data_IF_596333118967
#
_entry.id   IF_596333118967
#
_cell.length_a   1.000
_cell.length_b   1.000
_cell.length_c   1.000
_cell.angle_alpha   90.00
_cell.angle_beta   90.00
_cell.angle_gamma   90.00
#
_symmetry.space_group_name_H-M   'P 1'
#
loop_
_entity.id
_entity.type
_entity.pdbx_description
1 polymer ?
#
# COMPACT_ATOMS: atom_id res chain seq x y z
N UNK A 1 -0.79 0.28 -1.65
CA UNK A 1 -2.04 0.61 -2.83
C UNK A 1 -1.94 0.18 -4.38
N UNK A 2 -1.24 0.13 -5.05
CA UNK A 2 -0.63 -0.46 -6.22
C UNK A 2 -0.24 -2.22 -6.53
N UNK A 3 0.05 -2.70 -5.44
CA UNK A 3 0.16 -4.02 -5.56
C UNK A 3 -1.26 -4.38 -5.51
N UNK A 4 -2.41 -4.16 -4.29
CA UNK A 4 -3.73 -5.18 -4.61
C UNK A 4 -4.27 -5.05 -6.29
N UNK A 5 -4.02 -3.56 -6.41
CA UNK A 5 -4.66 -3.67 -8.31
C UNK A 5 -4.01 -4.13 -9.19
N UNK A 6 -2.54 -4.44 -9.10
CA UNK A 6 -2.17 -5.05 -9.92
C UNK A 6 -2.43 -6.60 -10.12
N UNK A 7 -2.72 -7.55 -8.36
CA UNK A 7 -3.47 -8.53 -8.24
C UNK A 7 -4.77 -8.62 -9.46
N UNK A 8 -5.75 -7.73 -8.98
CA UNK A 8 -7.01 -7.99 -9.11
C UNK A 8 -7.14 -7.58 -10.66
N UNK A 9 -6.20 -6.82 -11.21
CA UNK A 9 -5.88 -6.69 -12.30
C UNK A 9 -5.78 -7.86 -13.39
N UNK A 10 -4.48 -8.98 -12.53
CA UNK A 10 -4.22 -10.01 -13.18
C UNK A 10 -5.23 -11.34 -13.09
N UNK A 11 -5.98 -11.15 -12.13
CA UNK A 11 -7.28 -11.87 -11.96
C UNK A 11 -8.36 -11.90 -12.78
N UNK A 12 -8.87 -10.55 -12.97
CA UNK A 12 -9.30 -10.11 -13.92
C UNK A 12 -9.06 -10.54 -15.32
N UNK A 13 -8.01 -10.54 -15.68
CA UNK A 13 -7.36 -10.86 -17.21
C UNK A 13 -7.56 -12.58 -17.06
N UNK A 14 -7.06 -13.12 -16.16
CA UNK A 14 -7.46 -14.70 -15.72
C UNK A 14 -8.99 -15.27 -15.76
N UNK A 15 -9.46 -14.53 -15.26
CA UNK A 15 -11.02 -14.92 -15.80
C UNK A 15 -11.34 -14.44 -16.53
N UNK A 16 -10.92 -13.31 -17.37
CA UNK A 16 -12.06 -13.40 -18.69
C UNK A 16 -11.44 -14.07 -19.86
N UNK A 17 -10.17 -15.07 -19.46
CA UNK A 17 -9.82 -15.90 -20.68
C UNK A 17 -9.89 -17.32 -20.28
N UNK A 18 -10.38 -17.66 -18.76
CA UNK A 18 -10.70 -18.62 -18.89
C UNK A 18 -12.46 -18.67 -18.65
N UNK A 19 -13.63 -17.71 -18.80
CA UNK A 19 -14.63 -17.68 -18.67
C UNK A 19 -15.36 -17.26 -20.12
N UNK A 20 -14.31 -17.01 -21.26
CA UNK A 20 -15.07 -16.61 -22.54
C UNK A 20 -15.41 -17.93 -23.08
N UNK A 21 -14.37 -18.63 -23.26
CA UNK A 21 -14.74 -19.94 -24.22
C UNK A 21 -15.81 -21.00 -23.43
N UNK A 22 -15.71 -20.98 -22.51
CA UNK A 22 -17.23 -21.73 -21.44
C UNK A 22 -18.36 -20.68 -21.68
N UNK A 23 -18.83 -19.34 -21.81
CA UNK A 23 -19.99 -18.18 -21.82
C UNK A 23 -20.08 -18.77 -23.72
N UNK A 24 -18.86 -18.62 -24.90
CA UNK A 24 -19.15 -19.02 -25.98
C UNK A 24 -20.21 -19.85 -26.26
N UNK A 25 -19.38 -21.01 -25.83
CA UNK A 25 -19.58 -23.09 -26.02
C UNK A 25 -21.12 -23.04 -25.50
N UNK A 26 -21.47 -22.53 -24.08
CA UNK A 26 -22.93 -22.37 -23.39
C UNK A 26 -23.93 -21.53 -24.33
N UNK A 27 -23.69 -20.62 -25.28
CA UNK A 27 -24.45 -19.71 -26.24
C UNK A 27 -24.88 -20.12 -27.18
N UNK A 28 -23.63 -20.74 -27.82
CA UNK A 28 -23.94 -21.80 -28.84
C UNK A 28 -24.90 -23.01 -29.05
N UNK A 29 -24.31 -23.70 -27.69
CA UNK A 29 -24.90 -25.14 -27.65
C UNK A 29 -26.45 -24.32 -28.00
N UNK A 30 -27.17 -23.61 -26.80
CA UNK A 30 -28.82 -23.25 -26.68
C UNK A 30 -29.37 -22.29 -28.11
N UNK A 31 -28.40 -21.31 -28.84
CA UNK A 31 -28.64 -20.35 -29.83
C UNK A 31 -28.27 -20.59 -30.57
N UNK A 32 -27.02 -21.36 -31.05
CA UNK A 32 -26.74 -21.90 -32.51
C UNK A 32 -25.83 -20.61 -33.23
N UNK A 33 -26.87 -20.03 -33.94
CA UNK A 33 -26.16 -19.11 -34.85
C UNK A 33 -26.50 -17.75 -34.32
N UNK A 34 -27.50 -17.66 -33.37
CA UNK A 34 -27.82 -16.53 -32.99
C UNK A 34 -27.20 -16.04 -31.68
N UNK A 35 -26.24 -16.87 -31.25
CA UNK A 35 -25.40 -16.86 -29.80
C UNK A 35 -24.75 -14.88 -29.57
N UNK A 36 -24.54 -14.90 -30.74
CA UNK A 36 -24.29 -13.01 -30.43
C UNK A 36 -25.27 -12.33 -30.41
N UNK A 37 -26.57 -12.28 -30.82
CA UNK A 37 -27.82 -11.28 -31.06
C UNK A 37 -27.99 -11.52 -29.87
N UNK A 38 -28.09 -12.62 -29.20
CA UNK A 38 -28.61 -12.89 -27.77
C UNK A 38 -27.10 -12.78 -26.62
N UNK A 39 -26.12 -12.27 -26.71
CA UNK A 39 -25.61 -11.93 -25.87
C UNK A 39 -25.57 -10.69 -26.15
N UNK A 40 -25.65 -10.00 -27.34
CA UNK A 40 -26.19 -8.53 -27.14
C UNK A 40 -27.23 -7.94 -26.54
N UNK A 41 -28.50 -8.80 -26.55
CA UNK A 41 -29.48 -8.73 -25.63
C UNK A 41 -29.39 -8.45 -24.34
N UNK A 42 -28.74 -9.11 -23.39
CA UNK A 42 -28.20 -8.79 -22.29
C UNK A 42 -27.73 -7.17 -21.76
N UNK A 43 -26.98 -6.63 -22.64
CA UNK A 43 -26.77 -5.48 -22.46
C UNK A 43 -28.11 -3.97 -22.83
N UNK A 44 -29.24 -4.35 -23.59
CA UNK A 44 -30.19 -3.80 -24.22
C UNK A 44 -30.46 -2.92 -22.97
N UNK A 45 -31.06 -3.80 -21.25
CA UNK A 45 -32.14 -3.21 -20.88
C UNK A 45 -31.15 -2.03 -19.85
N UNK A 46 -29.89 -1.97 -19.86
CA UNK A 46 -29.21 -0.81 -19.04
C UNK A 46 -29.08 0.20 -19.50
N UNK A 47 -29.12 0.73 -20.52
CA UNK A 47 -29.17 2.16 -20.84
C UNK A 47 -29.19 2.77 -22.39
N UNK A 48 -30.34 2.96 -22.40
CA UNK A 48 -30.61 4.12 -23.67
C UNK A 48 -29.66 4.53 -24.58
N UNK A 49 -28.87 3.70 -25.27
CA UNK A 49 -27.88 3.69 -26.27
C UNK A 49 -28.20 3.61 -27.87
N UNK A 50 -28.59 4.55 -28.36
CA UNK A 50 -28.96 4.15 -30.07
C UNK A 50 -28.15 3.31 -30.36
N UNK A 51 -28.60 2.34 -31.08
CA UNK A 51 -28.04 1.33 -31.76
C UNK A 51 -27.26 1.33 -32.70
N UNK A 52 -25.82 1.63 -32.92
CA UNK A 52 -25.15 1.50 -33.47
C UNK A 52 -25.11 -0.11 -34.55
N UNK A 53 -25.62 -0.16 -35.81
CA UNK A 53 -25.70 -1.34 -36.99
C UNK A 53 -24.29 -1.81 -36.85
N UNK A 54 -24.26 -3.54 -35.80
CA UNK A 54 -23.31 -4.47 -35.98
C UNK A 54 -22.64 -4.00 -34.98
N UNK A 55 -22.33 -3.41 -33.47
CA UNK A 55 -21.65 -3.17 -32.50
C UNK A 55 -21.10 -4.42 -31.97
N UNK A 56 -19.42 -4.57 -32.39
CA UNK A 56 -18.77 -5.70 -31.79
C UNK A 56 -18.99 -6.02 -30.61
N UNK A 57 -19.09 -6.63 -29.40
CA UNK A 57 -18.84 -6.82 -28.56
C UNK A 57 -17.32 -6.83 -27.96
N UNK A 58 -16.87 -6.05 -27.20
CA UNK A 58 -15.02 -5.96 -26.45
C UNK A 58 -15.81 -7.36 -25.34
N UNK A 59 -15.13 -8.33 -25.41
CA UNK A 59 -15.15 -9.20 -24.64
C UNK A 59 -13.89 -8.94 -23.06
N UNK A 60 -14.47 -8.24 -22.13
CA UNK A 60 -14.06 -8.46 -20.86
C UNK A 60 -15.11 -9.27 -19.49
N UNK A 61 -13.80 -9.26 -18.47
CA UNK A 61 -14.83 -9.41 -17.72
C UNK A 61 -16.71 -8.90 -17.08
N UNK A 62 -16.49 -7.59 -17.41
CA UNK A 62 -17.98 -7.07 -16.99
C UNK A 62 -18.57 -7.73 -18.04
N UNK A 63 -18.89 -8.05 -19.31
CA UNK A 63 -19.22 -8.25 -20.07
C UNK A 63 -19.56 -9.76 -20.48
N UNK A 64 -18.80 -10.47 -19.72
CA UNK A 64 -18.62 -11.94 -19.44
C UNK A 64 -19.75 -12.13 -18.27
N UNK A 65 -19.57 -11.28 -17.58
CA UNK A 65 -20.23 -11.86 -15.76
C UNK A 65 -21.59 -11.00 -16.63
N UNK A 66 -21.67 -10.11 -17.21
CA UNK A 66 -23.41 -9.82 -17.11
C UNK A 66 -23.85 -10.83 -17.96
N UNK A 67 -23.80 -11.32 -19.20
CA UNK A 67 -24.10 -12.25 -20.23
C UNK A 67 -24.29 -13.51 -19.24
N UNK A 68 -23.82 -14.02 -18.23
CA UNK A 68 -23.66 -14.85 -17.48
C UNK A 68 -24.93 -14.74 -16.67
N UNK A 69 -24.61 -13.63 -15.85
CA UNK A 69 -26.11 -13.52 -15.15
C UNK A 69 -27.04 -13.11 -15.80
N UNK A 70 -27.40 -12.56 -16.80
CA UNK A 70 -29.03 -12.64 -17.41
C UNK A 70 -29.12 -13.79 -17.97
N UNK A 71 -27.81 -14.80 -18.99
CA UNK A 71 -28.55 -15.52 -19.54
C UNK A 71 -28.70 -17.22 -18.23
N UNK A 72 -28.28 -16.76 -17.31
CA UNK A 72 -28.15 -17.77 -16.21
C UNK A 72 -29.21 -19.06 -16.14
N UNK A 73 -30.40 -18.46 -16.16
CA UNK A 73 -31.66 -19.43 -16.25
C UNK A 73 -31.94 -20.40 -17.19
N UNK A 74 -31.60 -19.76 -18.67
CA UNK A 74 -31.51 -20.10 -19.78
C UNK A 74 -30.39 -21.41 -20.19
N UNK A 75 -28.97 -20.64 -19.82
CA UNK A 75 -27.88 -21.28 -20.31
C UNK A 75 -26.99 -22.38 -19.50
N UNK A 76 -26.61 -21.81 -17.88
CA UNK A 76 -25.87 -21.72 -17.04
C UNK A 76 -26.48 -22.52 -15.73
N UNK A 77 -27.90 -22.83 -15.82
CA UNK A 77 -28.38 -23.46 -14.52
C UNK A 77 -28.29 -24.71 -14.94
N UNK A 78 -27.92 -25.30 -16.11
CA UNK A 78 -28.26 -27.04 -16.28
C UNK A 78 -26.87 -27.39 -15.55
N UNK A 79 -25.64 -26.51 -15.86
CA UNK A 79 -24.77 -26.87 -15.61
C UNK A 79 -23.76 -26.50 -14.33
N UNK A 80 -24.33 -25.37 -14.13
CA UNK A 80 -23.75 -24.41 -12.93
C UNK A 80 -24.62 -24.61 -11.50
N UNK A 81 -24.41 -24.39 -9.97
CA UNK A 81 -25.35 -24.78 -9.14
C UNK A 81 -25.51 -23.05 -8.81
N UNK A 82 -26.52 -23.10 -7.93
CA UNK A 82 -27.00 -21.39 -7.49
C UNK A 82 -25.79 -21.03 -6.62
N UNK A 83 -24.36 -21.33 -6.12
CA UNK A 83 -23.57 -20.97 -5.47
C UNK A 83 -22.86 -20.24 -6.60
N UNK A 84 -22.83 -20.87 -7.32
CA UNK A 84 -21.34 -20.32 -8.68
C UNK A 84 -22.15 -19.09 -9.14
N UNK A 85 -23.51 -18.85 -9.18
CA UNK A 85 -24.63 -17.89 -8.87
C UNK A 85 -24.48 -16.61 -8.36
N UNK A 86 -24.13 -16.91 -7.44
CA UNK A 86 -23.49 -15.54 -5.94
C UNK A 86 -22.19 -15.65 -6.49
N UNK A 87 -21.90 -16.07 -6.71
CA UNK A 87 -20.32 -15.92 -6.88
C UNK A 87 -20.15 -14.99 -8.43
N UNK A 88 -20.71 -15.21 -9.28
CA UNK A 88 -21.03 -14.43 -10.47
C UNK A 88 -21.58 -12.90 -10.03
N UNK A 89 -22.09 -12.81 -8.83
CA UNK A 89 -22.91 -11.41 -8.52
C UNK A 89 -21.43 -10.82 -7.70
N UNK A 90 -20.91 -11.53 -7.01
CA UNK A 90 -19.76 -11.09 -6.00
C UNK A 90 -18.74 -10.67 -6.79
N UNK A 91 -18.31 -11.56 -8.29
CA UNK A 91 -17.31 -11.05 -8.97
C UNK A 91 -17.54 -9.67 -9.58
N UNK A 92 -19.10 -9.45 -10.11
CA UNK A 92 -19.34 -8.20 -11.04
C UNK A 92 -19.16 -7.12 -9.51
N UNK A 93 -20.06 -6.90 -8.83
CA UNK A 93 -19.61 -6.29 -7.39
C UNK A 93 -18.15 -5.58 -7.16
N UNK A 94 -17.29 -6.75 -7.21
CA UNK A 94 -16.05 -6.78 -7.37
C UNK A 94 -15.30 -5.53 -8.95
N UNK A 95 -15.50 -6.34 -9.93
CA UNK A 95 -15.32 -5.24 -11.23
C UNK A 95 -15.97 -3.83 -11.14
N UNK A 96 -17.00 -3.89 -10.56
CA UNK A 96 -17.67 -2.57 -10.92
C UNK A 96 -16.68 -1.99 -9.47
N UNK A 97 -16.69 -2.23 -8.24
CA UNK A 97 -15.70 -1.48 -7.39
C UNK A 97 -14.38 -1.04 -8.22
N UNK A 98 -14.05 -1.86 -9.32
CA UNK A 98 -12.83 -1.71 -9.74
C UNK A 98 -12.69 -0.38 -10.96
N UNK A 99 -13.37 -0.58 -11.66
CA UNK A 99 -13.71 0.25 -12.46
C UNK A 99 -13.99 1.85 -11.75
N UNK A 100 -15.02 1.90 -10.68
CA UNK A 100 -14.71 3.04 -10.04
C UNK A 100 -13.86 3.66 -9.59
N UNK A 101 -12.45 2.77 -9.35
CA UNK A 101 -11.10 3.19 -8.46
C UNK A 101 -11.01 2.93 -7.46
N UNK A 102 -11.77 2.09 -6.87
CA UNK A 102 -12.11 2.56 -5.10
C UNK A 102 -10.85 1.35 -4.78
N UNK A 103 -10.80 1.78 -3.57
CA UNK A 103 -9.29 1.24 -2.55
C UNK A 103 -10.18 -0.48 -2.22
N UNK A 104 -9.02 -1.19 -2.08
CA UNK A 104 -8.77 -2.70 -1.92
C UNK A 104 -8.36 -2.62 -1.13
N UNK A 105 -8.42 -3.56 0.01
CA UNK A 105 -7.62 -3.89 1.36
C UNK A 105 -6.86 -5.47 0.66
N UNK A 106 -6.00 -5.88 1.77
CA UNK A 106 -5.85 -7.11 1.64
C UNK A 106 -7.11 -8.11 1.35
N UNK A 107 -7.65 -8.19 2.11
CA UNK A 107 -9.28 -9.24 2.54
C UNK A 107 -9.94 -9.43 1.32
N UNK A 108 -10.35 -8.40 1.02
CA UNK A 108 -10.81 -7.70 -0.34
C UNK A 108 -10.46 -8.21 -1.55
N UNK A 109 -9.07 -7.80 -2.03
CA UNK A 109 -8.01 -8.59 -2.91
C UNK A 109 -8.31 -10.01 -2.91
N UNK A 110 -7.97 -10.55 -1.93
CA UNK A 110 -7.82 -12.65 -1.43
C UNK A 110 -9.40 -13.17 -1.74
N UNK A 111 -10.45 -12.19 -1.21
CA UNK A 111 -11.48 -12.53 -1.68
C UNK A 111 -12.08 -12.60 -3.05
N UNK A 112 -11.87 -12.04 -3.92
CA UNK A 112 -11.96 -11.43 -5.14
C UNK A 112 -10.91 -12.91 -5.95
N UNK A 113 -9.43 -13.01 -5.51
CA UNK A 113 -9.06 -14.24 -6.13
C UNK A 113 -9.68 -15.38 -5.66
N UNK A 114 -10.23 -16.00 -4.44
CA UNK A 114 -10.86 -16.98 -4.13
C UNK A 114 -12.16 -17.23 -4.89
N UNK A 115 -12.93 -15.88 -4.85
CA UNK A 115 -13.75 -15.99 -5.87
C UNK A 115 -14.04 -16.48 -7.30
N UNK A 116 -12.88 -15.97 -7.84
CA UNK A 116 -12.60 -16.37 -9.17
C UNK A 116 -11.88 -17.57 -9.49
N UNK A 117 -11.13 -18.30 -8.43
CA UNK A 117 -10.12 -19.62 -8.24
C UNK A 117 -11.52 -20.65 -8.39
N UNK A 118 -12.68 -20.38 -7.49
CA UNK A 118 -13.86 -21.10 -7.14
C UNK A 118 -14.59 -20.90 -8.52
N UNK A 119 -15.27 -19.89 -9.30
CA UNK A 119 -15.86 -19.74 -10.54
C UNK A 119 -14.89 -20.83 -11.39
N UNK A 120 -13.84 -20.22 -11.81
CA UNK A 120 -12.84 -21.24 -13.21
C UNK A 120 -13.08 -22.73 -12.39
N UNK A 121 -12.88 -23.27 -11.45
CA UNK A 121 -12.14 -24.41 -11.11
C UNK A 121 -13.72 -25.15 -11.05
N UNK A 122 -14.90 -24.41 -10.87
CA UNK A 122 -16.74 -25.23 -11.36
C UNK A 122 -16.56 -25.13 -12.54
N UNK A 123 -16.49 -24.23 -13.84
CA UNK A 123 -16.39 -24.81 -15.24
C UNK A 123 -15.12 -25.51 -15.94
N UNK A 124 -14.19 -26.08 -15.29
CA UNK A 124 -13.70 -26.12 -15.78
C UNK A 124 -12.35 -25.59 -16.15
N UNK A 125 -12.09 -24.60 -16.09
CA UNK A 125 -11.35 -23.91 -17.14
C UNK A 125 -9.37 -23.90 -16.40
N UNK A 126 -8.67 -23.40 -17.54
CA UNK A 126 -7.69 -22.85 -17.21
C UNK A 126 -7.25 -21.83 -16.95
N UNK A 127 -6.26 -21.69 -16.13
CA UNK A 127 -5.53 -20.43 -15.25
C UNK A 127 -6.08 -20.51 -13.98
N UNK A 128 -6.54 -21.55 -13.20
CA UNK A 128 -6.58 -22.15 -11.54
C UNK A 128 -5.31 -21.90 -11.00
N UNK A 129 -4.36 -23.00 -11.75
CA UNK A 129 -2.93 -22.61 -11.07
C UNK A 129 -2.13 -21.76 -11.07
N UNK A 130 -2.57 -20.53 -12.08
CA UNK A 130 -1.46 -19.13 -11.61
C UNK A 130 -2.84 -18.63 -10.72
N UNK A 131 -4.19 -18.46 -10.59
CA UNK A 131 -4.61 -18.46 -9.88
C UNK A 131 -4.22 -18.07 -8.13
N UNK A 132 -4.29 -19.86 -7.83
CA UNK A 132 -3.17 -20.16 -6.80
C UNK A 132 -1.58 -19.72 -6.44
N UNK A 133 -0.87 -19.73 -7.44
CA UNK A 133 0.54 -18.75 -7.00
C UNK A 133 0.11 -17.23 -7.05
N UNK A 134 -1.05 -16.80 -7.29
CA UNK A 134 -1.69 -14.91 -6.89
C UNK A 134 -1.69 -14.91 -5.64
N UNK A 135 -2.72 -15.95 -5.14
CA UNK A 135 -3.45 -15.66 -3.81
C UNK A 135 -1.91 -16.21 -2.79
N UNK A 136 -1.06 -17.17 -3.19
CA UNK A 136 0.16 -17.63 -2.07
C UNK A 136 0.98 -16.47 -2.29
N UNK A 137 0.96 -15.85 -3.22
CA UNK A 137 2.20 -14.88 -3.15
C UNK A 137 1.76 -13.34 -2.61
N UNK A 138 0.44 -13.20 -2.59
CA UNK A 138 -0.42 -11.79 -1.14
C UNK A 138 -0.42 -12.88 0.19
N UNK A 139 -0.56 -13.72 0.40
CA UNK A 139 -0.55 -14.29 1.13
C UNK A 139 0.60 -14.26 2.08
N UNK A 140 1.68 -14.80 1.11
CA UNK A 140 3.31 -14.81 1.40
C UNK A 140 3.93 -13.26 1.72
N UNK A 141 3.26 -12.28 1.18
CA UNK A 141 3.48 -10.80 1.13
C UNK A 141 3.07 -10.36 2.53
N UNK A 142 1.73 -10.69 2.80
CA UNK A 142 0.80 -10.17 4.62
C UNK A 142 1.59 -10.77 5.42
N UNK A 143 2.03 -12.05 5.41
CA UNK A 143 2.59 -12.83 6.21
C UNK A 143 4.23 -11.93 6.96
N UNK A 144 4.65 -11.80 5.74
CA UNK A 144 6.38 -10.98 5.79
C UNK A 144 6.07 -9.66 6.71
N UNK A 145 5.29 -8.94 5.41
CA UNK A 145 4.79 -7.70 6.59
C UNK A 145 4.58 -7.95 7.79
N UNK A 146 3.51 -8.45 8.27
CA UNK A 146 2.69 -8.74 9.64
C UNK A 146 4.00 -9.55 10.92
N UNK A 147 5.05 -10.50 10.04
CA UNK A 147 6.58 -10.93 11.11
C UNK A 147 7.26 -9.71 11.31
N UNK A 148 7.63 -8.79 10.14
CA UNK A 148 8.27 -7.77 10.18
C UNK A 148 8.24 -6.57 11.16
N UNK A 149 6.53 -6.26 11.19
CA UNK A 149 5.72 -5.56 12.32
C UNK A 149 5.97 -5.61 13.82
N UNK A 150 5.97 -7.01 13.58
CA UNK A 150 5.87 -7.66 15.27
C UNK A 150 7.05 -8.14 15.79
N UNK A 151 8.26 -8.57 15.12
CA UNK A 151 9.63 -8.12 15.34
C UNK A 151 9.86 -6.52 15.73
N UNK A 152 10.00 -5.93 14.41
CA UNK A 152 9.71 -4.17 14.86
C UNK A 152 9.23 -3.83 16.44
N UNK A 153 7.99 -4.29 16.69
CA UNK A 153 6.99 -3.65 17.91
C UNK A 153 7.56 -4.54 19.01
N UNK A 154 8.71 -6.00 18.91
CA UNK A 154 9.11 -6.68 20.35
C UNK A 154 10.59 -5.47 19.91
N UNK A 155 10.94 -4.77 19.19
CA UNK A 155 12.64 -4.50 19.56
C UNK A 155 12.81 -3.16 20.27
N UNK A 156 11.96 -2.52 19.56
CA UNK A 156 11.27 -0.86 20.30
C UNK A 156 11.27 -1.69 21.60
N UNK A 157 10.28 -2.82 22.18
CA UNK A 157 9.94 -2.71 23.29
C UNK A 157 10.94 -3.17 24.83
N UNK A 158 11.89 -4.01 23.72
CA UNK A 158 13.28 -4.30 24.58
C UNK A 158 14.23 -3.36 25.05
N UNK A 159 14.05 -2.64 23.50
CA UNK A 159 15.17 -1.14 23.81
C UNK A 159 14.52 0.16 25.18
N UNK A 160 13.30 0.23 24.60
CA UNK A 160 12.41 0.93 26.17
C UNK A 160 13.18 0.38 27.29
N UNK A 161 12.71 -0.91 27.32
CA UNK A 161 13.10 -1.61 28.54
C UNK A 161 14.20 -1.63 29.23
N UNK A 162 15.24 -1.61 28.35
CA UNK A 162 17.02 -1.45 28.67
C UNK A 162 17.11 -0.36 29.03
N UNK A 163 16.91 0.92 28.00
CA UNK A 163 17.10 2.01 28.43
C UNK A 163 16.22 2.57 29.61
N UNK A 164 14.55 2.29 29.97
CA UNK A 164 14.29 2.30 31.14
C UNK A 164 15.10 1.66 32.46
N UNK A 165 15.63 0.82 32.45
CA UNK A 165 16.44 -0.34 33.33
C UNK A 165 17.75 0.59 33.75
N UNK A 166 18.19 1.27 32.69
CA UNK A 166 19.90 2.14 33.12
C UNK A 166 19.39 3.40 33.69
N UNK A 167 18.14 3.66 33.34
CA UNK A 167 17.42 5.26 34.35
C UNK A 167 17.52 5.06 35.74
N UNK A 168 16.63 3.47 35.54
CA UNK A 168 16.26 3.04 37.28
C UNK A 168 17.64 2.67 38.07
N UNK A 169 18.98 2.18 37.59
CA UNK A 169 20.11 1.71 37.99
C UNK A 169 20.67 3.42 38.17
N UNK A 170 20.54 4.15 37.31
CA UNK A 170 21.33 5.42 37.76
C UNK A 170 20.26 6.26 38.95
N UNK A 171 19.50 6.41 38.93
CA UNK A 171 18.80 7.04 39.48
C UNK A 171 18.67 6.67 41.46
N UNK A 172 18.59 5.15 41.41
CA UNK A 172 18.97 4.21 42.35
C UNK A 172 20.04 4.94 43.22
N UNK A 173 21.10 4.65 42.65
CA UNK A 173 22.93 5.74 42.61
C UNK A 173 22.98 6.95 43.08
N UNK A 174 22.20 7.56 42.41
CA UNK A 174 22.30 8.92 42.66
C UNK A 174 21.82 9.24 44.40
N UNK A 175 20.20 8.57 44.38
CA UNK A 175 19.15 8.79 45.51
C UNK A 175 20.12 8.33 46.56
N UNK A 176 20.85 7.15 46.33
CA UNK A 176 21.62 6.58 47.67
C UNK A 176 22.93 7.01 47.93
N UNK A 177 23.38 8.16 47.05
CA UNK A 177 24.57 8.44 47.71
C UNK A 177 23.75 10.08 48.16
N UNK A 178 22.93 10.33 48.12
CA UNK A 178 22.68 11.22 48.97
C UNK A 178 21.79 11.24 50.15
N UNK A 179 21.07 10.54 50.34
CA UNK A 179 20.90 9.45 51.47
C UNK A 179 21.72 9.09 52.07
N UNK A 180 22.86 8.49 52.10
CA UNK A 180 24.04 7.98 53.09
C UNK A 180 24.78 9.29 53.32
N UNK A 181 24.83 10.43 52.25
CA UNK A 181 25.28 11.45 52.80
C UNK A 181 24.81 12.27 53.87
N UNK A 182 23.33 12.44 53.96
CA UNK A 182 22.03 13.16 55.19
C UNK A 182 22.52 12.12 56.29
N UNK A 183 22.64 11.04 56.21
CA UNK A 183 22.62 10.01 57.71
C UNK A 183 23.72 10.24 58.61
N UNK A 184 24.58 10.59 57.50
CA UNK A 184 26.30 10.70 58.39
C UNK A 184 26.62 11.83 58.15
N UNK A 185 25.81 12.68 59.09
CA UNK A 185 26.66 13.71 59.68
C UNK A 185 27.37 13.68 60.50
N UNK A 186 28.15 12.83 61.41
CA UNK A 186 28.93 13.49 62.11
C UNK A 186 30.75 12.49 61.44
N UNK A 187 30.53 12.07 59.59
CA UNK A 187 31.75 11.08 59.24
C UNK A 187 32.47 11.98 58.63
N UNK A 188 31.86 13.16 57.77
CA UNK A 188 32.33 13.87 57.38
C UNK A 188 33.65 15.02 57.93
N UNK A 189 33.92 15.33 59.09
CA UNK A 189 34.58 16.44 59.10
C UNK A 189 35.87 15.48 59.84
N UNK A 190 36.01 14.14 59.94
CA UNK A 190 37.27 13.77 60.28
C UNK A 190 37.59 12.60 59.94
N UNK A 191 37.52 11.69 59.09
CA UNK A 191 37.66 10.54 58.52
C UNK A 191 37.78 9.97 57.02
N UNK A 192 38.52 8.90 56.71
CA UNK A 192 38.85 8.98 55.50
C UNK A 192 37.95 8.59 54.39
N UNK A 193 36.31 8.48 55.07
CA UNK A 193 35.88 8.61 54.07
C UNK A 193 35.13 9.69 53.15
N UNK A 194 35.94 10.81 53.53
CA UNK A 194 36.19 12.17 52.36
C UNK A 194 36.70 12.10 51.32
N UNK A 195 37.56 10.87 51.21
CA UNK A 195 38.33 10.40 50.08
C UNK A 195 37.54 8.99 49.54
N UNK A 196 37.32 8.14 50.13
CA UNK A 196 36.62 7.25 49.73
C UNK A 196 35.50 7.07 48.87
N UNK A 197 34.24 8.06 49.37
CA UNK A 197 33.14 7.82 48.52
C UNK A 197 32.67 8.92 47.82
N UNK A 198 34.11 10.09 47.14
CA UNK A 198 33.79 10.72 45.64
C UNK A 198 34.26 9.36 44.91
N UNK A 199 35.21 8.72 45.32
CA UNK A 199 36.29 7.98 44.15
C UNK A 199 34.70 6.51 44.06
N UNK A 200 34.03 5.97 45.03
CA UNK A 200 33.24 5.41 44.34
C UNK A 200 31.91 5.56 43.14
N UNK A 201 31.47 7.06 43.85
CA UNK A 201 30.81 7.57 43.21
C UNK A 201 31.41 7.83 41.39
N UNK A 202 32.87 8.62 41.24
CA UNK A 202 33.02 8.70 40.11
C UNK A 202 33.42 7.11 39.56
N UNK A 203 34.09 6.43 39.86
CA UNK A 203 33.90 4.82 39.40
C UNK A 203 32.77 4.10 38.78
N UNK A 204 31.80 4.43 39.62
CA UNK A 204 30.23 4.37 39.11
C UNK A 204 30.06 4.65 38.27
N UNK A 205 30.16 5.94 37.69
CA UNK A 205 29.72 6.94 36.48
C UNK A 205 30.61 6.46 35.46
N UNK A 206 32.34 6.28 35.27
CA UNK A 206 33.12 5.87 34.74
C UNK A 206 32.78 4.56 34.56
N UNK A 207 32.43 3.69 34.66
CA UNK A 207 31.35 2.30 34.52
C UNK A 207 29.90 2.21 33.83
N UNK A 208 29.91 3.39 34.39
CA UNK A 208 28.55 3.95 33.59
C UNK A 208 28.27 4.06 32.30
N UNK A 209 29.49 4.94 32.47
CA UNK A 209 29.62 5.10 30.42
C UNK A 209 30.55 4.30 29.04
N UNK A 210 31.17 3.51 30.38
CA UNK A 210 31.69 2.55 30.00
C UNK A 210 30.65 1.72 29.18
N UNK A 211 30.13 1.06 30.03
CA UNK A 211 29.13 0.69 29.60
C UNK A 211 27.79 0.97 28.66
N UNK A 212 27.44 2.09 28.86
CA UNK A 212 26.70 3.01 27.64
C UNK A 212 27.75 2.72 26.30
N UNK A 213 29.10 3.22 26.21
CA UNK A 213 29.72 3.27 25.07
C UNK A 213 29.82 1.95 24.63
N UNK A 214 30.11 0.40 25.52
CA UNK A 214 29.99 -0.90 25.22
C UNK A 214 28.50 -1.51 24.42
N UNK A 215 27.60 -0.85 24.94
CA UNK A 215 26.46 -0.89 24.55
C UNK A 215 26.15 -0.35 23.50
N UNK A 216 26.25 1.00 23.28
CA UNK A 216 26.44 1.67 21.87
C UNK A 216 27.13 1.25 20.96
N UNK A 217 28.26 -0.03 21.12
CA UNK A 217 29.26 -0.67 20.14
C UNK A 217 28.61 -2.04 19.87
N UNK A 218 27.82 -2.19 20.78
CA UNK A 218 27.33 -4.23 20.69
C UNK A 218 25.66 -3.64 20.05
N UNK A 219 25.05 -3.04 20.37
CA UNK A 219 23.43 -3.32 19.99
C UNK A 219 23.68 -2.60 18.61
N UNK A 220 23.62 -3.29 18.00
CA UNK A 220 23.44 -2.69 16.39
C UNK A 220 22.49 -1.88 15.77
N UNK A 221 22.67 -0.72 15.36
CA UNK A 221 21.89 0.25 14.94
C UNK A 221 20.58 -0.03 14.58
N UNK A 222 19.25 0.35 14.91
CA UNK A 222 18.23 -0.01 14.39
C UNK A 222 18.08 0.06 13.09
N UNK A 223 17.71 -1.55 12.55
CA UNK A 223 17.69 -2.38 11.52
C UNK A 223 17.97 -1.24 10.09
N UNK A 224 19.10 -0.89 9.55
CA UNK A 224 19.70 -0.41 8.60
C UNK A 224 19.20 -1.57 7.30
N UNK A 225 18.06 -0.65 6.76
CA UNK A 225 17.24 -1.45 5.72
C UNK A 225 18.04 -2.33 4.46
N UNK A 226 18.66 -2.70 4.59
CA UNK A 226 19.02 -3.42 3.11
C UNK A 226 18.30 -2.92 1.78
N UNK A 227 19.09 -3.28 0.60
CA UNK A 227 18.57 -3.10 -0.83
C UNK A 227 17.28 -4.42 -0.40
N UNK A 228 16.19 -3.94 -0.75
CA UNK A 228 14.63 -4.85 -0.74
C UNK A 228 13.91 -3.87 -1.72
N UNK A 229 13.21 -4.74 -2.19
CA UNK A 229 12.31 -4.39 -3.24
C UNK A 229 10.86 -4.30 -2.49
N UNK A 230 10.08 -2.85 -3.03
CA UNK A 230 9.25 -2.60 -2.18
C UNK A 230 8.11 -3.59 -2.93
N UNK A 231 7.64 -4.20 -2.08
CA UNK A 231 6.35 -4.78 -2.81
C UNK A 231 5.28 -3.90 -3.51
N UNK A 232 5.16 -2.93 -2.85
CA UNK A 232 3.92 -1.44 -3.79
C UNK A 232 4.28 -1.35 -4.91
N UNK A 233 5.36 -0.80 -5.30
CA UNK A 233 5.64 -0.58 -6.38
C UNK A 233 7.03 -1.54 -7.25
N UNK A 234 7.59 -2.38 -6.70
CA UNK A 234 8.93 -3.50 -7.36
C UNK A 234 9.77 -2.39 -7.08
N UNK A 235 10.17 -1.19 -6.85
CA UNK A 235 11.40 -0.61 -6.38
C UNK A 235 12.18 -0.90 -5.49
N UNK A 236 13.56 -0.85 -6.19
CA UNK A 236 14.46 -1.06 -4.90
C UNK A 236 14.56 0.18 -3.61
N UNK A 237 13.84 -0.24 -2.38
CA UNK A 237 14.03 1.15 -1.42
C UNK A 237 15.10 0.53 -0.42
N UNK A 238 16.09 1.51 0.44
CA UNK A 238 16.66 1.69 1.48
C UNK A 238 15.90 2.49 2.58
N UNK A 239 14.91 2.37 2.37
CA UNK A 239 14.05 3.32 3.80
C UNK A 239 12.49 2.11 3.85
N UNK A 240 12.65 2.15 5.41
CA UNK A 240 11.26 1.45 6.02
C UNK A 240 10.00 1.02 5.05
N UNK A 241 9.59 2.42 4.70
CA UNK A 241 8.39 2.89 4.35
C UNK A 241 8.81 3.53 2.57
N UNK A 242 7.62 3.13 1.73
CA UNK A 242 8.57 2.97 -0.13
C UNK A 242 7.98 4.63 -0.17
N UNK A 243 8.85 5.56 -0.12
CA UNK A 243 8.88 6.90 -0.35
C UNK A 243 7.71 7.17 -1.82
N UNK A 244 8.04 5.91 -2.23
CA UNK A 244 6.79 6.29 -4.05
C UNK A 244 5.90 5.88 -4.04
N UNK A 245 5.01 5.36 -3.03
CA UNK A 245 4.12 4.82 -2.70
C UNK A 245 3.08 6.06 -2.17
N UNK A 246 3.53 6.67 -1.30
CA UNK A 246 2.69 7.92 -0.35
C UNK A 246 2.42 9.00 -1.09
N UNK A 247 3.46 9.09 -2.42
CA UNK A 247 3.81 9.92 -3.42
C UNK A 247 2.31 9.44 -4.24
N UNK A 248 1.00 10.16 -3.94
CA UNK A 248 0.22 9.99 -5.17
C UNK A 248 1.04 11.07 -6.35
N UNK A 249 0.47 10.73 -7.03
CA UNK A 249 0.67 11.46 -8.75
C UNK A 249 0.54 13.06 -8.48
N UNK A 250 -0.91 13.50 -7.45
CA UNK A 250 -1.06 14.81 -7.37
C UNK A 250 0.02 15.92 -7.09
N UNK A 251 1.13 15.15 -6.38
CA UNK A 251 2.40 16.54 -6.09
C UNK A 251 3.04 16.60 -7.39
N UNK A 252 3.26 16.11 -8.24
CA UNK A 252 4.25 16.20 -9.31
C UNK A 252 3.68 17.19 -10.34
N UNK A 253 2.64 17.95 -9.96
CA UNK A 253 1.62 18.34 -11.35
C UNK A 253 2.07 20.08 -10.38
N UNK A 254 2.23 20.28 -9.04
CA UNK A 254 2.61 21.17 -8.37
C UNK A 254 4.38 21.91 -8.83
N UNK A 255 5.10 20.64 -8.49
CA UNK A 255 6.29 21.12 -8.79
C UNK A 255 7.04 21.64 -10.13
N UNK A 256 5.93 21.15 -11.10
CA UNK A 256 6.34 21.49 -12.45
C UNK A 256 5.56 22.96 -12.89
N UNK A 257 4.86 23.55 -12.26
CA UNK A 257 3.96 24.73 -12.26
C UNK A 257 4.68 25.88 -11.77
N UNK A 258 5.75 25.38 -9.98
CA UNK A 258 6.33 26.29 -9.72
C UNK A 258 7.84 26.53 -10.52
N UNK A 259 8.28 25.49 -11.12
CA UNK A 259 9.25 25.67 -12.05
C UNK A 259 9.17 26.51 -13.21
N UNK A 260 7.94 26.53 -13.66
CA UNK A 260 7.79 26.97 -15.09
C UNK A 260 7.33 28.61 -14.44
N UNK A 261 6.75 28.69 -13.48
CA UNK A 261 6.61 30.46 -12.69
C UNK A 261 7.74 31.14 -12.28
N UNK A 262 9.16 30.40 -11.88
CA UNK A 262 10.13 30.87 -10.87
C UNK A 262 11.00 30.68 -12.51
N UNK A 263 10.71 30.03 -13.52
CA UNK A 263 11.38 30.80 -14.76
C UNK A 263 10.61 32.46 -15.37
N UNK A 264 9.39 32.69 -15.34
CA UNK A 264 9.27 33.78 -15.91
C UNK A 264 9.78 34.97 -14.91
N UNK A 265 10.25 34.98 -14.02
CA UNK A 265 10.25 36.01 -12.77
C UNK A 265 11.83 36.75 -13.11
N UNK A 266 13.05 36.22 -14.19
CA UNK A 266 14.20 36.22 -14.29
C UNK A 266 14.49 36.79 -15.72
N UNK A 267 13.64 37.51 -16.04
CA UNK A 267 14.42 38.33 -17.50
C UNK A 267 14.33 39.84 -16.94
N UNK A 268 15.27 40.64 -16.71
CA UNK A 268 16.30 42.08 -16.66
C UNK A 268 15.12 42.56 -18.15
N UNK A 269 14.04 43.37 -17.78
CA UNK A 269 13.78 44.11 -19.10
C UNK A 269 14.18 45.20 -19.22
N UNK A 270 15.51 45.47 -20.38
CA UNK A 270 16.18 45.87 -21.13
C UNK A 270 15.58 46.45 -22.51
N UNK A 271 14.44 47.07 -22.76
CA UNK A 271 14.33 47.98 -23.92
C UNK A 271 12.87 48.93 -23.77
N UNK A 272 12.92 50.24 -23.35
CA UNK A 272 11.77 51.02 -23.87
C UNK A 272 12.30 52.85 -23.23
N UNK A 273 13.43 53.51 -23.31
CA UNK A 273 13.09 54.94 -22.98
C UNK A 273 13.59 55.11 -24.90
N UNK A 274 12.62 55.38 -25.04
CA UNK A 274 12.43 56.29 -26.30
C UNK A 274 10.85 56.83 -26.79
N UNK A 275 10.95 58.25 -26.55
CA UNK A 275 9.60 58.67 -27.11
C UNK A 275 8.87 58.40 -26.75
N UNK A 276 7.51 59.05 -26.11
CA UNK A 276 7.10 60.41 -26.68
C UNK A 276 5.95 61.21 -25.79
N UNK A 277 6.84 62.39 -25.44
CA UNK A 277 6.27 63.70 -25.35
C UNK A 277 5.52 64.49 -26.35
N UNK A 278 4.15 64.31 -26.20
CA UNK A 278 3.19 65.07 -27.22
C UNK A 278 2.04 65.10 -26.43
N UNK A 279 1.16 66.10 -25.57
CA UNK A 279 0.04 67.07 -25.18
C UNK A 279 -0.37 67.74 -26.15
N UNK A 280 -2.02 67.99 -26.51
CA UNK A 280 -2.26 68.76 -27.54
C UNK A 280 -2.47 70.18 -27.45
N UNK A 281 -2.30 70.79 -28.37
CA UNK A 281 -2.38 72.53 -28.33
C UNK A 281 -4.19 73.10 -28.18
N UNK A 282 -4.53 73.53 -27.24
CA UNK A 282 -5.72 74.13 -27.84
C UNK A 282 -5.68 75.95 -28.18
N UNK A 283 -6.66 76.48 -29.11
CA UNK A 283 -6.40 77.62 -29.28
C UNK A 283 -6.95 78.92 -29.26
N UNK A 284 -6.56 79.61 -29.39
CA UNK A 284 -6.72 81.03 -29.75
C UNK A 284 -5.67 81.79 -30.52
#
# INVERSE_FOLDING_TARGET
>A
MQINRQYIYNALELLTAGLFPYVEQGLKKVYRNKWHDEALSSFRDDHKIAAPTKSVIKWDAHNLLTVMWDQWNRVFRQSLRQSERSLVVELREFRNRWAHQDSFDFDDTYRMLDSTERLLKAIGAEGVAELQTLKQNIMREKITRDVRNAYRKTQLRKQKIKDLSIYWVSCLSIVGSVIYMMMNNNWFVLGWGFLLFPLFFITFVIVFFVYLTYERLKTPSQLFHGPHECYSCGKIIYTEDCPYCETSPEENQTIDMTDSQAMQLVEPNKKQKSSQQKSPAQPR
#
